data_IF_973436041691
#
_entry.id   IF_973436041691
#
_cell.length_a   1.000
_cell.length_b   1.000
_cell.length_c   1.000
_cell.angle_alpha   90.00
_cell.angle_beta   90.00
_cell.angle_gamma   90.00
#
_symmetry.space_group_name_H-M   'P 1'
#
loop_
_entity.id
_entity.type
_entity.pdbx_description
1 polymer ?
#
# COMPACT_ATOMS: atom_id res chain seq x y z
N UNK A 1 68.47 12.78 -2.89
CA UNK A 1 68.19 13.74 -1.90
C UNK A 1 67.20 13.68 -1.53
N UNK A 2 66.91 13.30 0.19
CA UNK A 2 67.16 14.34 1.58
C UNK A 2 65.88 14.79 1.30
N UNK A 3 65.54 14.89 2.57
CA UNK A 3 65.64 14.48 4.12
C UNK A 3 64.49 13.58 4.48
N UNK A 4 65.17 12.83 5.73
CA UNK A 4 64.19 12.29 6.83
C UNK A 4 63.50 13.24 8.13
N UNK A 5 62.62 13.11 8.27
CA UNK A 5 62.37 12.93 9.58
C UNK A 5 60.80 12.00 10.65
N UNK A 6 60.47 11.10 10.96
CA UNK A 6 59.56 10.41 11.75
C UNK A 6 59.07 11.95 12.91
N UNK A 7 57.95 11.99 12.45
CA UNK A 7 56.82 12.48 13.36
C UNK A 7 55.87 11.84 13.85
N UNK A 8 55.14 11.07 14.73
CA UNK A 8 53.98 10.82 15.35
C UNK A 8 52.95 12.08 14.60
N UNK A 9 51.41 11.39 15.27
CA UNK A 9 50.48 12.17 15.06
C UNK A 9 49.66 12.57 14.30
N UNK A 10 47.93 11.75 13.92
CA UNK A 10 46.62 13.40 13.52
C UNK A 10 46.21 13.50 12.43
N UNK A 11 45.34 12.25 12.33
CA UNK A 11 44.09 12.82 12.16
C UNK A 11 43.78 13.25 11.07
N UNK A 12 42.89 12.62 9.87
CA UNK A 12 41.72 13.39 8.99
C UNK A 12 43.00 13.84 7.64
N UNK A 13 42.21 12.82 6.48
CA UNK A 13 40.88 13.32 5.41
C UNK A 13 41.31 12.74 4.66
N UNK A 14 40.77 11.19 4.57
CA UNK A 14 40.96 10.64 3.06
C UNK A 14 39.26 10.47 2.59
N UNK A 15 39.51 11.90 1.91
CA UNK A 15 38.35 12.29 1.46
C UNK A 15 38.57 13.17 -0.28
N UNK A 16 38.74 11.99 -1.07
CA UNK A 16 39.34 13.11 -2.17
C UNK A 16 39.71 12.21 -3.67
N UNK A 17 39.58 11.10 -3.36
CA UNK A 17 39.41 10.34 -4.26
C UNK A 17 38.35 9.12 -5.21
N UNK A 18 36.99 9.57 -4.66
CA UNK A 18 36.18 8.69 -5.23
C UNK A 18 35.04 9.94 -5.82
N UNK A 19 35.05 10.39 -6.28
CA UNK A 19 34.06 11.95 -7.25
C UNK A 19 34.27 11.11 -8.84
N UNK A 20 33.88 10.16 -9.41
CA UNK A 20 34.04 10.36 -10.50
C UNK A 20 32.56 9.39 -11.69
N UNK A 21 31.71 8.65 -10.39
CA UNK A 21 30.77 7.71 -11.27
C UNK A 21 29.08 8.00 -10.31
N UNK A 22 29.12 9.41 -10.31
CA UNK A 22 27.74 9.57 -9.26
C UNK A 22 27.29 10.73 -9.95
N UNK A 23 27.42 10.96 -11.20
CA UNK A 23 26.61 12.43 -11.45
C UNK A 23 26.20 11.45 -12.89
N UNK A 24 24.67 11.65 -13.06
CA UNK A 24 23.28 11.74 -14.13
C UNK A 24 22.35 10.96 -13.63
N UNK A 25 21.67 10.95 -12.64
CA UNK A 25 20.29 11.00 -11.97
C UNK A 25 19.50 11.49 -11.76
N UNK A 26 20.04 12.66 -11.04
CA UNK A 26 19.25 13.61 -10.76
C UNK A 26 18.41 14.39 -11.47
N UNK A 27 18.40 14.83 -12.91
CA UNK A 27 18.08 15.43 -13.86
C UNK A 27 16.70 14.73 -14.03
N UNK A 28 16.67 13.58 -14.48
CA UNK A 28 15.44 12.34 -14.43
C UNK A 28 14.50 12.70 -13.89
N UNK A 29 14.59 12.17 -12.44
CA UNK A 29 13.78 12.33 -11.48
C UNK A 29 12.64 13.71 -11.28
N UNK A 30 13.66 14.85 -11.53
CA UNK A 30 12.89 15.79 -11.15
C UNK A 30 12.09 16.02 -12.62
N UNK A 31 12.16 16.04 -13.97
CA UNK A 31 11.23 15.84 -15.05
C UNK A 31 9.73 14.97 -15.04
N UNK A 32 10.14 13.95 -14.29
CA UNK A 32 9.05 12.72 -14.16
C UNK A 32 8.11 13.56 -12.87
N UNK A 33 8.28 14.70 -12.56
CA UNK A 33 7.55 15.07 -11.03
C UNK A 33 6.53 16.42 -11.96
N UNK A 34 6.90 17.16 -13.16
CA UNK A 34 5.77 17.81 -13.33
C UNK A 34 4.85 17.62 -14.20
N UNK A 35 4.67 16.17 -15.00
CA UNK A 35 3.69 15.35 -15.39
C UNK A 35 2.15 14.79 -13.79
N UNK A 36 2.97 14.92 -12.86
CA UNK A 36 2.03 14.49 -11.36
C UNK A 36 0.54 14.63 -11.60
N UNK A 37 -0.34 14.71 -12.23
CA UNK A 37 -1.97 15.04 -12.08
C UNK A 37 -2.45 14.84 -10.87
N UNK A 38 -1.82 13.97 -9.62
CA UNK A 38 -2.01 13.64 -7.95
C UNK A 38 -1.67 14.54 -7.67
N UNK A 39 -1.85 16.17 -8.19
CA UNK A 39 -2.42 17.36 -7.54
C UNK A 39 -3.63 17.45 -7.58
N UNK A 40 -4.32 17.15 -7.70
CA UNK A 40 -6.00 18.03 -8.21
C UNK A 40 -7.53 16.99 -7.89
N UNK A 41 -7.21 15.80 -7.06
CA UNK A 41 -8.18 14.94 -6.57
C UNK A 41 -7.83 14.48 -5.39
N UNK A 42 -9.00 14.41 -4.56
CA UNK A 42 -8.48 13.76 -3.13
C UNK A 42 -8.66 12.11 -3.84
N UNK A 43 -7.76 11.51 -3.22
CA UNK A 43 -7.80 10.07 -3.50
C UNK A 43 -8.93 9.38 -2.62
N UNK A 44 -9.26 8.21 -3.82
CA UNK A 44 -10.39 7.65 -3.17
C UNK A 44 -10.25 6.24 -2.95
N UNK A 45 -10.51 5.51 -2.09
CA UNK A 45 -10.01 3.87 -2.40
C UNK A 45 -11.35 3.36 -1.01
N UNK A 46 -11.41 2.02 -1.84
CA UNK A 46 -12.40 1.50 -1.75
C UNK A 46 -12.13 0.59 -0.66
N UNK A 47 -12.67 0.66 0.69
CA UNK A 47 -12.00 -0.98 1.44
C UNK A 47 -13.26 -1.87 1.74
N UNK A 48 -13.06 -3.08 1.73
CA UNK A 48 -13.87 -3.80 1.71
C UNK A 48 -13.52 -4.90 2.83
N UNK A 49 -14.32 -5.60 3.74
CA UNK A 49 -14.17 -6.95 4.29
C UNK A 49 -15.52 -7.92 3.94
N UNK A 50 -15.22 -8.98 4.74
CA UNK A 50 -16.37 -9.91 4.68
C UNK A 50 -17.11 -10.10 6.04
N UNK A 51 -18.51 -10.46 5.76
CA UNK A 51 -19.35 -10.90 6.95
C UNK A 51 -19.08 -12.09 7.71
N UNK A 52 -19.68 -12.45 8.64
CA UNK A 52 -19.25 -13.96 9.32
C UNK A 52 -19.75 -14.89 8.45
N UNK A 53 -19.15 -16.09 8.52
CA UNK A 53 -19.36 -16.90 7.45
C UNK A 53 -18.65 -18.43 8.32
N UNK A 54 -19.55 -20.01 7.84
CA UNK A 54 -19.06 -20.79 8.33
C UNK A 54 -19.66 -21.01 9.95
N UNK A 55 -18.78 -21.31 10.91
CA UNK A 55 -19.00 -21.40 12.15
C UNK A 55 -18.76 -20.14 13.27
N UNK A 56 -18.30 -19.06 12.71
CA UNK A 56 -17.79 -17.53 12.90
C UNK A 56 -18.74 -17.02 13.52
N UNK A 57 -19.40 -16.07 14.25
CA UNK A 57 -20.52 -15.12 14.81
C UNK A 57 -19.66 -13.44 14.51
N UNK A 58 -18.93 -13.70 14.23
CA UNK A 58 -18.01 -12.41 13.59
C UNK A 58 -16.85 -12.42 12.97
N UNK A 59 -16.67 -11.78 11.80
CA UNK A 59 -15.45 -11.55 11.27
C UNK A 59 -14.92 -10.45 11.43
N UNK A 60 -13.49 -10.62 11.90
CA UNK A 60 -12.64 -9.17 12.12
C UNK A 60 -12.65 -8.38 11.08
N UNK A 61 -13.11 -8.32 10.04
CA UNK A 61 -12.04 -8.05 8.55
C UNK A 61 -13.98 -6.92 8.64
N UNK A 62 -14.90 -7.31 8.88
CA UNK A 62 -16.34 -6.23 9.15
C UNK A 62 -15.55 -5.37 9.97
N UNK A 63 -15.45 -5.71 11.32
CA UNK A 63 -15.21 -5.15 12.61
C UNK A 63 -14.09 -4.07 12.17
N UNK A 64 -13.01 -4.00 11.54
CA UNK A 64 -12.28 -3.29 10.57
C UNK A 64 -12.90 -2.52 10.09
N UNK A 65 -13.67 -3.01 8.90
CA UNK A 65 -14.32 -1.78 7.82
C UNK A 65 -15.62 -0.94 8.16
N UNK A 66 -16.20 -1.38 9.50
CA UNK A 66 -17.07 -0.76 10.04
C UNK A 66 -16.93 0.54 11.12
N UNK A 67 -15.43 -0.17 12.06
CA UNK A 67 -14.50 0.88 12.78
C UNK A 67 -13.74 2.25 11.86
N UNK A 68 -12.92 1.54 10.41
CA UNK A 68 -12.28 2.38 9.70
C UNK A 68 -12.90 4.26 9.74
N UNK A 69 -11.90 5.14 9.51
CA UNK A 69 -12.34 6.28 9.66
C UNK A 69 -12.31 6.28 7.44
N UNK A 70 -13.32 7.21 7.49
CA UNK A 70 -13.71 7.65 6.05
C UNK A 70 -12.83 8.43 5.29
N UNK A 71 -11.97 9.18 6.47
CA UNK A 71 -10.85 10.38 5.45
C UNK A 71 -9.63 10.52 6.63
N UNK A 72 -9.03 10.11 5.58
CA UNK A 72 -7.20 10.10 6.15
C UNK A 72 -6.42 11.38 5.89
N UNK A 73 -5.76 11.77 6.94
CA UNK A 73 -4.82 12.85 6.78
C UNK A 73 -3.71 11.95 5.76
N UNK A 74 -3.02 12.08 4.68
CA UNK A 74 -1.62 11.86 4.29
C UNK A 74 -0.68 13.33 4.71
N UNK A 75 0.18 12.73 4.84
CA UNK A 75 1.10 13.67 5.08
C UNK A 75 2.32 13.58 3.96
N UNK A 76 2.60 14.70 3.49
CA UNK A 76 3.80 14.74 2.21
C UNK A 76 5.21 14.08 2.47
N UNK A 77 5.29 12.80 2.33
CA UNK A 77 6.66 12.51 2.36
C UNK A 77 7.63 12.79 2.17
N UNK A 78 8.31 13.99 1.28
CA UNK A 78 8.74 14.47 0.84
C UNK A 78 9.12 16.22 0.67
N UNK A 79 7.86 16.57 1.36
CA UNK A 79 7.86 18.03 1.68
C UNK A 79 6.56 18.42 2.59
N UNK A 80 6.63 19.67 2.63
CA UNK A 80 5.46 20.66 3.34
C UNK A 80 4.31 20.22 2.41
N UNK A 81 2.89 20.45 2.74
CA UNK A 81 1.87 20.28 2.99
C UNK A 81 1.07 18.91 3.50
N UNK A 82 -0.05 18.81 3.18
CA UNK A 82 -1.75 17.62 4.23
C UNK A 82 -2.33 17.59 2.97
N UNK A 83 -2.72 16.35 2.42
CA UNK A 83 -3.55 15.77 1.75
C UNK A 83 -4.63 15.12 2.49
N UNK A 84 -5.63 14.63 1.82
CA UNK A 84 -6.74 14.03 2.42
C UNK A 84 -7.46 12.78 1.62
N UNK A 85 -7.15 11.41 2.10
CA UNK A 85 -8.04 10.71 1.24
C UNK A 85 -9.28 9.85 1.54
N UNK A 86 -10.24 9.76 1.09
CA UNK A 86 -11.67 9.41 1.21
C UNK A 86 -11.40 7.83 0.96
N UNK A 87 -12.11 7.06 2.02
CA UNK A 87 -12.11 6.12 2.36
C UNK A 87 -13.98 5.25 1.91
N UNK A 88 -14.19 4.88 0.89
CA UNK A 88 -15.50 3.88 0.70
C UNK A 88 -15.46 3.31 1.65
N UNK A 89 -16.23 2.37 2.07
CA UNK A 89 -16.45 1.07 3.18
C UNK A 89 -17.16 0.20 2.54
N UNK A 90 -17.15 -1.16 2.52
CA UNK A 90 -18.29 -2.04 2.19
C UNK A 90 -18.01 -3.35 2.97
N UNK A 91 -19.39 -4.01 3.52
CA UNK A 91 -18.94 -5.08 3.84
C UNK A 91 -19.60 -6.10 3.02
N UNK A 92 -18.95 -7.23 2.37
CA UNK A 92 -19.35 -7.96 1.34
C UNK A 92 -20.55 -9.44 2.00
N UNK A 93 -21.12 -9.96 1.57
CA UNK A 93 -21.45 -11.00 1.63
C UNK A 93 -20.53 -12.14 1.38
N UNK A 94 -20.41 -13.38 2.18
CA UNK A 94 -19.72 -14.61 1.49
C UNK A 94 -20.82 -15.11 0.71
N UNK A 95 -21.17 -14.79 -0.70
CA UNK A 95 -21.61 -15.76 -1.46
C UNK A 95 -21.00 -14.94 -2.52
N UNK A 96 -21.73 -15.82 -4.21
CA UNK A 96 -21.41 -15.46 -5.22
C UNK A 96 -21.87 -13.50 -5.49
N UNK A 97 -22.82 -13.36 -4.98
CA UNK A 97 -23.21 -12.03 -5.25
C UNK A 97 -22.83 -11.45 -4.38
N UNK A 98 -22.04 -11.28 -3.26
CA UNK A 98 -20.47 -10.24 -2.75
C UNK A 98 -19.32 -10.66 -3.24
N UNK A 99 -18.81 -12.02 -3.86
CA UNK A 99 -17.83 -11.66 -4.52
C UNK A 99 -17.37 -11.62 -6.19
N UNK A 100 -19.03 -10.90 -6.30
CA UNK A 100 -18.89 -9.99 -7.90
C UNK A 100 -18.88 -8.72 -7.75
N UNK A 101 -19.90 -8.44 -6.31
CA UNK A 101 -20.18 -7.07 -6.14
C UNK A 101 -18.97 -6.13 -6.90
N UNK A 102 -17.82 -6.09 -5.99
CA UNK A 102 -16.53 -4.99 -6.42
C UNK A 102 -16.44 -5.10 -8.24
N UNK A 103 -16.38 -6.26 -8.48
CA UNK A 103 -16.09 -5.95 -10.11
C UNK A 103 -17.39 -5.65 -11.32
N UNK A 104 -18.79 -6.07 -10.27
CA UNK A 104 -19.71 -5.43 -11.29
C UNK A 104 -19.64 -3.53 -10.63
N UNK A 105 -19.43 -2.77 -9.86
CA UNK A 105 -19.01 -1.97 -9.57
C UNK A 105 -18.05 -0.83 -10.26
N UNK A 106 -16.86 -1.66 -10.47
CA UNK A 106 -15.78 -1.01 -11.20
C UNK A 106 -16.23 -0.47 -13.09
N UNK A 107 -17.38 -1.26 -13.11
CA UNK A 107 -17.58 -0.83 -14.71
C UNK A 107 -18.35 0.27 -14.36
N UNK A 108 -19.04 1.15 -13.10
CA UNK A 108 -20.05 2.45 -13.22
C UNK A 108 -18.95 3.04 -12.12
N UNK A 109 -18.43 3.09 -11.89
CA UNK A 109 -17.21 3.59 -10.38
C UNK A 109 -16.18 3.72 -10.31
N UNK A 110 -15.23 4.75 -10.38
CA UNK A 110 -14.03 4.53 -10.28
C UNK A 110 -13.56 4.59 -9.12
N UNK A 111 -12.18 4.03 -8.56
CA UNK A 111 -11.67 4.02 -6.95
C UNK A 111 -10.13 4.38 -7.64
N UNK A 112 -9.26 5.02 -6.94
CA UNK A 112 -7.71 5.05 -6.74
C UNK A 112 -6.82 3.57 -6.36
N UNK A 113 -7.35 3.07 -5.48
CA UNK A 113 -7.30 1.68 -4.69
C UNK A 113 -8.32 1.12 -4.46
N UNK A 114 -8.10 0.10 -4.51
CA UNK A 114 -9.10 -1.21 -4.12
C UNK A 114 -8.62 -1.87 -3.05
N UNK A 115 -8.91 -2.15 -1.23
CA UNK A 115 -8.06 -2.64 -0.58
C UNK A 115 -9.20 -3.89 -0.33
N UNK A 116 -9.09 -4.69 -0.60
CA UNK A 116 -10.26 -6.10 0.11
C UNK A 116 -9.01 -6.81 1.15
N UNK A 117 -9.98 -6.75 2.18
CA UNK A 117 -9.34 -7.51 3.35
C UNK A 117 -10.19 -9.28 3.44
N UNK A 118 -9.42 -10.14 3.98
CA UNK A 118 -10.01 -11.22 4.15
C UNK A 118 -9.44 -11.47 5.59
N UNK A 119 -10.27 -13.08 6.18
CA UNK A 119 -10.14 -13.43 6.84
C UNK A 119 -8.75 -14.79 6.85
N UNK A 120 -7.86 -15.33 7.45
CA UNK A 120 -7.65 -16.27 7.08
C UNK A 120 -6.93 -16.63 8.96
N UNK A 121 -7.73 -18.02 8.96
CA UNK A 121 -7.49 -18.40 10.33
C UNK A 121 -6.32 -18.97 10.72
N UNK A 122 -5.68 -19.49 9.96
CA UNK A 122 -4.26 -20.06 10.66
C UNK A 122 -3.34 -18.81 10.75
N UNK A 123 -3.37 -17.61 10.20
CA UNK A 123 -2.46 -16.23 10.43
C UNK A 123 -2.06 -15.84 11.27
N UNK A 124 -1.27 -15.56 12.33
CA UNK A 124 -0.54 -15.28 13.06
C UNK A 124 -0.13 -13.48 13.42
N UNK A 125 0.16 -13.43 11.52
CA UNK A 125 0.53 -11.62 11.23
C UNK A 125 -0.37 -11.55 9.86
N UNK A 126 -0.74 -10.41 9.36
CA UNK A 126 -1.45 -10.05 8.32
C UNK A 126 -0.59 -10.14 7.25
N UNK A 127 -1.16 -10.33 5.99
CA UNK A 127 -0.67 -10.59 4.46
C UNK A 127 -0.57 -9.88 3.52
N UNK A 128 0.36 -10.26 2.71
CA UNK A 128 -0.38 -9.02 1.26
C UNK A 128 -0.09 -10.19 0.18
N UNK A 129 -1.48 -10.62 -0.20
CA UNK A 129 -1.46 -11.52 -1.41
C UNK A 129 -1.20 -11.28 -3.07
N UNK A 130 -0.09 -11.79 -3.38
CA UNK A 130 0.89 -11.13 -4.42
C UNK A 130 0.31 -11.95 -5.94
N UNK A 131 -0.57 -12.85 -5.59
CA UNK A 131 -1.40 -13.43 -6.52
C UNK A 131 -2.65 -13.95 -5.91
N UNK A 132 -3.05 -13.59 -7.92
CA UNK A 132 -5.13 -14.34 -7.50
C UNK A 132 -5.09 -15.18 -8.63
N UNK A 133 -5.66 -16.35 -8.59
CA UNK A 133 -5.41 -17.29 -9.42
C UNK A 133 -7.49 -17.67 -10.07
N UNK A 134 -7.59 -18.11 -11.28
CA UNK A 134 -9.23 -18.31 -11.88
C UNK A 134 -9.13 -19.55 -11.71
N UNK A 135 -9.40 -20.01 -10.36
CA UNK A 135 -9.75 -21.19 -9.58
C UNK A 135 -10.87 -21.12 -8.87
N UNK A 136 -11.79 -21.42 -8.62
CA UNK A 136 -13.06 -21.56 -7.37
C UNK A 136 -13.07 -23.14 -6.77
N UNK A 137 -12.48 -23.60 -6.01
CA UNK A 137 -11.90 -25.00 -5.04
C UNK A 137 -12.86 -24.71 -3.87
N UNK A 138 -13.56 -24.83 -2.99
CA UNK A 138 -14.22 -25.04 -1.81
C UNK A 138 -13.91 -25.71 -0.93
N UNK A 139 -13.78 -25.76 -0.01
CA UNK A 139 -13.47 -26.64 1.38
C UNK A 139 -15.14 -27.17 1.88
N UNK A 140 -15.12 -25.78 2.03
CA UNK A 140 -16.46 -25.49 2.90
C UNK A 140 -17.77 -24.49 1.96
N UNK A 141 -19.18 -24.97 2.00
CA UNK A 141 -19.97 -23.53 1.42
C UNK A 141 -19.93 -22.76 1.90
N UNK A 142 -20.32 -21.51 0.71
CA UNK A 142 -20.33 -20.39 1.25
C UNK A 142 -21.74 -20.37 1.73
N UNK A 143 -22.24 -18.89 1.96
CA UNK A 143 -23.57 -18.65 2.46
C UNK A 143 -24.78 -19.27 2.10
N UNK A 144 -24.65 -19.39 0.41
CA UNK A 144 -25.44 -19.20 -0.20
C UNK A 144 -25.90 -21.06 -0.50
N UNK A 145 -24.80 -21.45 0.39
CA UNK A 145 -24.90 -23.54 0.15
C UNK A 145 -24.30 -24.14 -1.13
#
# INVERSE_FOLDING_TARGET
MGLSFDCSAGVMCLMRWFVQWFVNLLPICQQNQEQSTLGQTMPRVLLTGFGPFGKHEVNPTEVIVESFPSLIPIKNPFGRGSSEMSIEKRVLSVDEHGSRWTANEIASREWDAILHLGLCGECTQPRIELLAEDVLDMRIPDNSG
#
